data_IF_674035514017
#
_entry.id   IF_674035514017
#
_cell.length_a   1.000
_cell.length_b   1.000
_cell.length_c   1.000
_cell.angle_alpha   90.00
_cell.angle_beta   90.00
_cell.angle_gamma   90.00
#
_symmetry.space_group_name_H-M   'P 1'
#
loop_
_entity.id
_entity.type
_entity.pdbx_description
1 polymer ?
#
# COMPACT_ATOMS: atom_id res chain seq x y z
N UNK A 1 2.43 61.74 8.72
CA UNK A 1 0.66 61.84 8.74
C UNK A 1 0.01 60.91 9.22
N UNK A 2 -0.82 60.49 9.64
CA UNK A 2 -1.87 59.78 10.05
C UNK A 2 -3.43 60.27 9.39
N UNK A 3 -3.90 59.66 9.18
CA UNK A 3 -5.85 60.42 8.89
C UNK A 3 -6.57 59.16 9.59
N UNK A 4 -7.20 59.50 10.42
CA UNK A 4 -8.11 57.99 10.74
C UNK A 4 -9.35 59.21 10.08
N UNK A 5 -10.82 57.99 9.57
CA UNK A 5 -11.58 58.63 9.35
C UNK A 5 -13.08 57.25 10.03
N UNK A 6 -14.07 57.66 10.84
CA UNK A 6 -14.88 57.32 11.65
C UNK A 6 -16.29 57.12 10.93
N UNK A 7 -16.88 56.19 11.28
CA UNK A 7 -18.20 55.72 11.00
C UNK A 7 -19.13 56.43 9.66
N UNK A 8 -20.67 56.10 9.72
CA UNK A 8 -21.70 54.91 10.19
C UNK A 8 -22.21 55.18 9.31
N UNK A 9 -23.67 53.61 8.99
CA UNK A 9 -23.90 53.76 8.18
C UNK A 9 -24.86 52.34 8.42
N UNK A 10 -25.86 52.35 9.36
CA UNK A 10 -27.32 51.19 9.57
C UNK A 10 -28.19 51.03 8.75
N UNK A 11 -28.70 49.76 8.18
CA UNK A 11 -30.10 49.81 7.48
C UNK A 11 -30.18 48.41 7.11
N UNK A 12 -30.96 47.70 7.84
CA UNK A 12 -31.51 46.62 7.62
C UNK A 12 -32.62 46.35 6.32
N UNK A 13 -32.47 45.27 5.67
CA UNK A 13 -33.42 44.48 5.29
C UNK A 13 -33.39 42.97 4.70
N UNK A 14 -34.23 42.01 5.71
CA UNK A 14 -34.21 40.54 4.94
C UNK A 14 -34.62 40.84 4.04
N UNK A 15 -34.28 39.45 3.30
CA UNK A 15 -34.89 38.75 2.22
C UNK A 15 -34.22 36.73 2.47
N UNK A 16 -35.03 36.43 3.60
CA UNK A 16 -34.44 35.22 3.49
C UNK A 16 -35.53 34.30 2.79
N UNK A 17 -34.73 34.13 1.36
CA UNK A 17 -35.13 32.87 0.30
C UNK A 17 -34.77 31.34 1.41
N UNK A 18 -36.22 31.01 2.09
CA UNK A 18 -35.93 29.52 1.67
C UNK A 18 -35.45 28.93 0.42
N UNK A 19 -34.81 28.03 -0.14
CA UNK A 19 -34.34 27.67 -0.79
C UNK A 19 -34.29 26.21 -0.30
N UNK A 20 -35.68 25.44 -0.23
CA UNK A 20 -35.43 24.06 0.00
C UNK A 20 -34.82 23.11 -1.14
N UNK A 21 -33.49 23.33 -1.11
CA UNK A 21 -32.43 21.90 -1.70
C UNK A 21 -33.30 20.85 -1.14
N UNK A 22 -34.37 20.35 -1.94
CA UNK A 22 -34.42 19.06 -2.08
C UNK A 22 -33.24 18.60 -2.22
N UNK A 23 -32.60 17.73 -0.90
CA UNK A 23 -31.81 16.86 -0.55
C UNK A 23 -32.52 15.45 -0.99
N UNK A 24 -32.34 15.31 -2.44
CA UNK A 24 -32.60 13.90 -3.19
C UNK A 24 -31.29 13.60 -2.92
N UNK A 25 -31.36 12.96 -1.81
CA UNK A 25 -29.65 11.86 -2.27
C UNK A 25 -30.26 11.10 -3.59
N UNK A 26 -29.39 11.42 -4.11
CA UNK A 26 -29.30 11.14 -5.61
C UNK A 26 -28.03 10.07 -4.80
N UNK A 27 -28.26 9.01 -4.59
CA UNK A 27 -27.27 7.54 -4.23
C UNK A 27 -27.00 7.17 -5.67
N UNK A 28 -26.26 8.58 -5.27
CA UNK A 28 -24.84 8.31 -6.52
C UNK A 28 -23.77 6.71 -7.19
N UNK A 29 -24.86 6.67 -8.48
CA UNK A 29 -24.09 5.85 -8.71
C UNK A 29 -22.63 5.78 -8.89
N UNK A 30 -21.53 4.77 -7.85
CA UNK A 30 -20.40 5.26 -7.74
C UNK A 30 -20.33 4.77 -9.29
N UNK A 31 -19.14 6.04 -10.15
CA UNK A 31 -18.51 4.91 -11.31
C UNK A 31 -18.21 3.65 -11.57
N UNK A 32 -18.53 3.19 -12.15
CA UNK A 32 -18.32 1.55 -12.40
C UNK A 32 -16.59 1.85 -12.75
N UNK A 33 -15.96 1.42 -12.05
CA UNK A 33 -14.34 1.50 -12.35
C UNK A 33 -13.22 2.24 -11.97
N UNK A 34 -13.45 2.66 -10.89
CA UNK A 34 -12.00 2.91 -10.02
C UNK A 34 -11.76 1.58 -9.12
N UNK A 35 -10.41 1.22 -9.76
CA UNK A 35 -10.13 0.13 -9.27
C UNK A 35 -10.00 -0.13 -7.64
N UNK A 36 -10.77 -1.08 -6.56
CA UNK A 36 -10.26 -1.23 -5.24
C UNK A 36 -8.71 -1.62 -4.99
N UNK A 37 -8.57 -0.54 -4.13
CA UNK A 37 -7.19 -0.33 -3.12
C UNK A 37 -7.56 -1.32 -2.11
N UNK A 38 -6.12 -1.67 -1.15
CA UNK A 38 -6.68 -2.03 -0.16
C UNK A 38 -4.92 -1.91 0.23
N UNK A 39 -5.00 -2.72 1.75
CA UNK A 39 -3.80 -2.12 2.33
C UNK A 39 -3.27 -3.48 2.80
N UNK A 40 -2.00 -3.79 2.28
CA UNK A 40 -0.95 -5.45 3.02
C UNK A 40 0.24 -4.19 3.45
N UNK A 41 0.43 -5.22 4.45
CA UNK A 41 1.19 -4.63 5.39
C UNK A 41 2.29 -6.37 5.67
N UNK A 42 3.45 -6.27 5.53
CA UNK A 42 4.53 -7.15 5.46
C UNK A 42 5.68 -6.93 6.41
N UNK A 43 5.97 -8.11 6.73
CA UNK A 43 7.29 -8.48 7.90
C UNK A 43 7.95 -9.64 7.76
N UNK A 44 8.98 -9.66 7.52
CA UNK A 44 9.85 -11.03 7.30
C UNK A 44 11.59 -10.59 7.53
N UNK A 45 11.81 -11.82 8.89
CA UNK A 45 13.41 -11.50 8.82
C UNK A 45 14.26 -12.29 8.21
N UNK A 46 13.85 -13.11 7.51
CA UNK A 46 14.80 -13.60 6.30
C UNK A 46 13.71 -13.99 5.17
N UNK A 47 13.66 -13.42 3.81
CA UNK A 47 13.06 -14.16 3.12
C UNK A 47 13.36 -13.42 1.34
N UNK A 48 11.77 -13.00 0.91
CA UNK A 48 11.99 -13.14 -0.28
C UNK A 48 10.39 -12.44 -0.66
N UNK A 49 10.87 -11.58 -1.45
CA UNK A 49 9.65 -11.42 -2.16
C UNK A 49 9.35 -10.99 -3.59
N UNK A 50 8.13 -11.33 -4.71
CA UNK A 50 7.50 -11.16 -5.47
C UNK A 50 6.50 -10.23 -5.72
N UNK A 51 5.97 -8.79 -6.19
CA UNK A 51 5.01 -7.87 -5.77
C UNK A 51 4.50 -7.57 -7.23
N UNK A 52 3.69 -7.83 -7.83
CA UNK A 52 3.07 -7.34 -9.16
C UNK A 52 1.26 -6.53 -8.54
N UNK A 53 1.95 -4.98 -9.46
CA UNK A 53 0.33 -4.29 -9.34
C UNK A 53 1.03 -2.84 -9.48
N UNK A 54 -0.12 -2.00 -8.30
CA UNK A 54 0.19 -0.80 -8.43
C UNK A 54 0.09 0.17 -6.97
N UNK A 55 0.09 1.23 -7.09
CA UNK A 55 -0.13 2.27 -5.76
C UNK A 55 1.26 2.42 -5.10
N UNK A 56 0.97 2.54 -4.10
CA UNK A 56 2.44 2.97 -3.07
C UNK A 56 2.90 1.56 -2.09
N UNK A 57 4.15 1.40 -2.13
CA UNK A 57 4.62 0.90 -1.01
C UNK A 57 5.96 1.43 -0.65
N UNK A 58 6.06 1.31 0.70
CA UNK A 58 7.23 1.51 1.41
C UNK A 58 8.11 0.66 2.22
N UNK A 59 9.29 0.36 1.65
CA UNK A 59 9.87 -0.91 2.12
C UNK A 59 10.77 -0.74 2.93
N UNK A 60 11.34 -1.15 4.31
CA UNK A 60 12.41 -1.01 4.84
C UNK A 60 13.12 -2.37 4.47
N UNK A 61 13.95 -2.27 4.35
CA UNK A 61 14.67 -3.81 3.79
C UNK A 61 16.54 -3.89 4.44
N UNK A 62 16.83 -4.82 4.60
CA UNK A 62 18.37 -5.33 4.38
C UNK A 62 18.31 -6.33 2.67
N UNK A 63 19.53 -5.78 1.98
CA UNK A 63 19.54 -7.10 1.38
C UNK A 63 19.49 -6.51 -0.16
N UNK A 64 18.78 -7.16 -0.86
CA UNK A 64 18.63 -6.79 -2.89
C UNK A 64 16.99 -6.50 -2.89
N UNK A 65 17.42 -5.32 -3.15
CA UNK A 65 15.50 -4.75 -3.81
C UNK A 65 15.80 -4.31 -5.76
N UNK A 66 14.87 -5.46 -6.24
CA UNK A 66 14.54 -5.05 -7.83
C UNK A 66 13.28 -4.32 -7.73
N UNK A 67 13.54 -2.98 -9.04
CA UNK A 67 12.57 -2.76 -9.12
C UNK A 67 12.81 -3.04 -11.27
N UNK A 68 11.14 -3.67 -11.12
CA UNK A 68 11.26 -3.90 -12.80
C UNK A 68 10.04 -2.75 -13.52
N UNK A 69 9.80 -2.38 -14.14
CA UNK A 69 9.09 -1.26 -15.70
C UNK A 69 8.22 -0.66 -14.63
N UNK A 70 8.70 0.21 -13.54
CA UNK A 70 7.84 1.41 -12.89
C UNK A 70 7.14 2.54 -13.63
N UNK A 71 6.52 2.31 -13.78
CA UNK A 71 6.01 3.71 -14.81
C UNK A 71 5.30 4.45 -13.34
N UNK A 72 5.99 5.55 -12.92
CA UNK A 72 5.84 5.88 -11.54
C UNK A 72 7.30 6.83 -11.06
N UNK A 73 7.69 6.52 -9.65
CA UNK A 73 8.45 7.22 -8.96
C UNK A 73 8.90 6.15 -7.80
N UNK A 74 10.19 5.99 -7.88
CA UNK A 74 11.17 5.53 -6.83
C UNK A 74 11.90 6.13 -5.91
N UNK A 75 12.12 6.33 -4.89
CA UNK A 75 13.11 6.92 -4.06
C UNK A 75 13.84 5.99 -2.56
N UNK A 76 15.21 5.45 -2.92
CA UNK A 76 15.55 4.57 -2.10
C UNK A 76 16.75 5.76 -1.13
N UNK A 77 16.54 5.70 0.15
CA UNK A 77 17.48 6.27 0.82
C UNK A 77 18.11 5.03 2.04
N UNK A 78 19.54 5.86 2.48
CA UNK A 78 19.85 4.83 3.57
C UNK A 78 21.28 4.23 3.08
N UNK A 79 21.47 3.44 3.70
CA UNK A 79 23.08 2.96 3.35
C UNK A 79 23.01 1.91 2.22
N UNK A 80 22.69 2.40 0.99
CA UNK A 80 21.96 2.04 -0.16
C UNK A 80 23.25 2.27 -1.14
N UNK A 81 23.42 1.08 -1.81
CA UNK A 81 24.49 1.58 -3.32
C UNK A 81 23.25 0.95 -4.47
N UNK A 82 22.91 1.80 -5.42
CA UNK A 82 22.42 1.52 -7.30
C UNK A 82 23.76 0.18 -7.65
N UNK A 83 23.24 -1.00 -8.00
CA UNK A 83 23.82 -2.19 -8.27
C UNK A 83 24.01 -1.78 -10.15
N UNK A 84 22.65 -1.84 -10.39
CA UNK A 84 22.20 -1.90 -11.42
C UNK A 84 21.42 -0.96 -11.98
N UNK A 85 20.84 -0.36 -13.30
CA UNK A 85 20.30 0.31 -14.27
C UNK A 85 20.11 0.55 -15.28
N UNK A 86 18.72 -0.53 -16.43
CA UNK A 86 18.99 -0.62 -17.68
C UNK A 86 17.72 -1.64 -18.07
N UNK A 87 17.40 -1.41 -19.23
CA UNK A 87 16.41 -2.60 -19.77
C UNK A 87 14.84 -2.53 -18.69
N UNK A 88 14.55 -1.62 -18.30
CA UNK A 88 13.66 -0.71 -17.37
C UNK A 88 13.35 -1.71 -15.78
N UNK A 89 14.84 -1.49 -15.53
CA UNK A 89 15.45 -2.61 -14.11
C UNK A 89 16.52 -1.73 -13.12
N UNK A 90 16.04 -1.61 -12.13
CA UNK A 90 16.62 -0.70 -11.46
C UNK A 90 17.09 -1.68 -9.81
N UNK A 91 18.46 -2.08 -9.47
CA UNK A 91 19.06 -3.34 -8.54
C UNK A 91 19.60 -2.09 -7.60
N UNK A 92 19.37 -2.33 -6.35
CA UNK A 92 19.62 -1.93 -4.94
C UNK A 92 20.49 -2.32 -4.14
N UNK A 93 21.05 -2.73 -3.39
CA UNK A 93 21.73 -3.90 -2.45
C UNK A 93 22.34 -2.58 -1.13
N UNK A 94 21.97 -3.19 -0.15
CA UNK A 94 22.28 -2.45 1.20
C UNK A 94 21.25 -2.13 2.21
N UNK A 95 21.48 -1.66 3.20
CA UNK A 95 20.55 -1.46 4.26
C UNK A 95 19.74 0.11 4.37
N UNK A 96 18.10 0.34 4.22
CA UNK A 96 17.76 1.37 4.00
C UNK A 96 16.02 1.52 3.63
N UNK A 97 15.15 2.85 2.92
CA UNK A 97 13.93 2.33 3.26
C UNK A 97 13.93 2.63 1.44
N UNK A 98 13.02 2.47 1.13
CA UNK A 98 12.26 2.15 -0.73
C UNK A 98 10.70 2.97 -0.70
N UNK A 99 10.31 4.14 -1.39
CA UNK A 99 9.37 4.47 -1.52
C UNK A 99 9.19 4.63 -3.01
N UNK A 100 8.46 3.65 -3.00
CA UNK A 100 7.80 3.17 -4.67
C UNK A 100 6.52 3.04 -5.17
N UNK A 101 6.39 4.60 -6.01
CA UNK A 101 4.39 4.68 -6.29
C UNK A 101 4.41 4.61 -7.72
N UNK A 102 3.47 4.10 -8.24
CA UNK A 102 2.77 3.73 -9.53
C UNK A 102 2.51 2.55 -9.96
N UNK A 103 2.41 1.76 -11.37
CA UNK A 103 2.40 1.19 -11.55
C UNK A 103 3.85 0.43 -11.97
N UNK A 104 3.98 -1.35 -11.63
CA UNK A 104 4.88 -2.13 -11.86
C UNK A 104 4.69 -2.99 -12.14
N UNK A 105 5.67 -3.65 -12.97
CA UNK A 105 5.48 -4.87 -13.19
C UNK A 105 6.24 -6.47 -12.10
N UNK A 106 6.96 -6.00 -11.56
CA UNK A 106 7.47 -6.44 -10.34
C UNK A 106 8.63 -5.80 -9.64
N UNK A 107 7.93 -5.97 -8.28
CA UNK A 107 9.12 -5.30 -7.20
C UNK A 107 9.66 -6.41 -6.61
N UNK A 108 10.76 -6.99 -6.32
CA UNK A 108 11.60 -8.21 -5.95
C UNK A 108 12.37 -8.12 -5.10
N UNK A 109 12.00 -8.65 -3.72
CA UNK A 109 13.41 -8.77 -2.24
C UNK A 109 13.87 -9.42 -2.24
N UNK A 110 14.64 -9.56 -1.72
CA UNK A 110 15.61 -11.13 -0.99
C UNK A 110 16.46 -10.49 0.00
N UNK A 111 16.53 -11.10 1.09
CA UNK A 111 17.32 -10.47 2.38
C UNK A 111 16.71 -10.87 3.64
N UNK A 112 17.17 -9.47 4.35
CA UNK A 112 16.45 -9.70 5.85
C UNK A 112 16.09 -8.84 7.01
N UNK A 113 14.96 -8.94 7.86
CA UNK A 113 14.85 -7.87 8.61
C UNK A 113 14.31 -6.08 8.13
N UNK A 114 12.93 -7.16 7.04
CA UNK A 114 12.34 -6.38 6.41
C UNK A 114 10.80 -6.00 6.82
N UNK A 115 10.92 -4.72 6.63
CA UNK A 115 9.13 -4.32 6.74
C UNK A 115 8.34 -3.74 5.67
N UNK A 116 7.22 -3.86 5.38
CA UNK A 116 6.70 -3.02 4.32
C UNK A 116 5.16 -2.26 4.47
N UNK A 117 4.63 -1.72 3.90
CA UNK A 117 3.39 -1.32 3.28
C UNK A 117 3.21 -0.90 2.10
N UNK A 118 1.76 -1.62 1.70
CA UNK A 118 1.87 -1.60 0.34
C UNK A 118 0.22 -1.24 0.57
N UNK A 119 -0.12 0.17 0.09
CA UNK A 119 -1.21 0.86 -0.15
C UNK A 119 -2.01 0.72 -1.61
N UNK A 120 -2.38 -0.27 -2.32
CA UNK A 120 -2.69 -0.38 -3.34
C UNK A 120 -3.24 -1.52 -4.08
N UNK A 121 -2.96 -2.51 -5.13
CA UNK A 121 -3.53 -3.73 -5.87
C UNK A 121 -2.79 -4.29 -6.44
N UNK A 122 -2.53 -5.47 -6.30
CA UNK A 122 -2.11 -6.54 -6.99
C UNK A 122 -2.08 -7.96 -6.40
N UNK A 123 -0.93 -8.24 -6.40
CA UNK A 123 -0.59 -9.49 -5.93
C UNK A 123 1.13 -9.91 -5.40
N UNK A 124 0.96 -10.80 -4.50
CA UNK A 124 2.49 -11.10 -3.80
C UNK A 124 2.54 -12.40 -4.01
N UNK A 125 3.88 -12.65 -4.21
CA UNK A 125 4.41 -14.03 -3.77
C UNK A 125 5.15 -14.01 -3.49
N UNK A 126 5.61 -14.60 -1.48
CA UNK A 126 6.22 -14.05 -0.66
C UNK A 126 6.92 -15.54 0.06
N UNK A 127 7.83 -15.74 0.39
CA UNK A 127 8.86 -17.18 1.04
C UNK A 127 9.89 -16.61 1.66
N UNK A 128 9.17 -16.94 3.02
CA UNK A 128 9.91 -16.83 4.73
C UNK A 128 10.52 -18.06 5.23
N UNK A 129 12.08 -17.64 5.27
CA UNK A 129 12.76 -18.55 6.10
C UNK A 129 12.17 -18.41 7.21
N UNK A 130 12.33 -19.77 8.18
CA UNK A 130 11.84 -19.83 9.92
C UNK A 130 13.44 -19.21 10.40
N UNK A 131 13.04 -17.71 10.92
CA UNK A 131 13.93 -16.98 11.91
C UNK A 131 13.80 -17.69 13.24
N UNK A 132 14.65 -18.21 14.12
CA UNK A 132 14.95 -18.13 15.66
C UNK A 132 14.29 -16.85 16.69
N UNK A 133 15.10 -15.38 15.72
CA UNK A 133 14.34 -14.59 16.55
C UNK A 133 12.74 -13.99 16.74
N UNK A 134 12.61 -14.36 15.71
CA UNK A 134 10.86 -13.69 15.53
C UNK A 134 9.83 -15.21 15.89
N UNK A 135 10.84 -16.52 15.95
CA UNK A 135 9.68 -18.20 15.72
C UNK A 135 8.74 -18.00 14.48
N UNK A 136 9.30 -17.09 13.55
CA UNK A 136 8.44 -16.82 12.42
C UNK A 136 9.60 -16.96 11.06
N UNK A 137 8.37 -17.42 10.13
CA UNK A 137 8.80 -17.50 8.61
C UNK A 137 8.59 -16.09 8.11
N UNK A 138 7.84 -14.81 8.77
CA UNK A 138 7.55 -13.80 8.06
C UNK A 138 5.82 -13.66 8.09
N UNK A 139 4.88 -12.79 7.92
CA UNK A 139 3.86 -12.60 8.31
C UNK A 139 3.53 -11.54 7.07
N UNK A 140 1.79 -11.53 6.58
CA UNK A 140 1.17 -10.66 5.85
C UNK A 140 -0.17 -10.32 6.91
N UNK A 141 -0.62 -9.05 6.83
CA UNK A 141 -1.66 -8.63 7.33
C UNK A 141 -2.85 -7.39 5.77
N UNK A 142 -3.81 -8.23 5.92
CA UNK A 142 -3.95 -7.55 4.47
C UNK A 142 -5.73 -7.25 4.98
N UNK A 143 -5.55 -5.84 5.18
CA UNK A 143 -6.80 -5.32 5.14
C UNK A 143 -6.68 -5.09 6.80
N UNK A 144 -8.04 -6.08 6.89
CA UNK A 144 -9.16 -5.96 8.42
C UNK A 144 -8.86 -8.09 8.44
N UNK A 145 -8.05 -8.65 7.54
CA UNK A 145 -7.73 -9.92 7.83
C UNK A 145 -6.93 -10.09 9.03
N UNK A 146 -6.83 -11.79 9.35
CA UNK A 146 -5.75 -11.76 10.74
C UNK A 146 -4.45 -11.94 9.95
N UNK A 147 -3.43 -11.61 10.63
CA UNK A 147 -2.04 -12.25 10.24
C UNK A 147 -1.98 -13.63 9.33
N UNK A 148 -1.77 -13.71 8.05
CA UNK A 148 -1.19 -15.10 7.55
C UNK A 148 0.38 -15.31 7.05
N UNK A 149 1.10 -16.05 7.34
CA UNK A 149 1.80 -16.31 7.33
C UNK A 149 2.74 -17.07 5.89
N UNK A 150 3.66 -16.49 5.71
CA UNK A 150 4.62 -16.97 4.19
C UNK A 150 4.74 -18.54 3.82
N UNK A 151 5.36 -19.04 5.07
CA UNK A 151 5.75 -20.42 5.13
C UNK A 151 7.16 -20.64 4.13
N UNK A 152 7.98 -21.48 4.74
CA UNK A 152 8.97 -21.85 3.51
C UNK A 152 8.81 -22.31 2.05
N UNK A 153 7.79 -22.88 1.58
CA UNK A 153 7.27 -22.82 0.62
C UNK A 153 6.86 -22.14 -0.39
N UNK A 154 6.59 -20.90 0.39
CA UNK A 154 6.25 -19.90 -0.73
C UNK A 154 4.38 -19.89 -0.32
N UNK A 155 4.17 -18.37 -0.33
CA UNK A 155 2.29 -18.17 -0.11
C UNK A 155 1.96 -17.10 -1.24
N UNK A 156 0.91 -17.10 -2.12
CA UNK A 156 0.63 -15.96 -2.51
C UNK A 156 -0.58 -14.81 -1.67
N UNK A 157 -0.42 -13.88 -2.13
CA UNK A 157 -1.44 -12.71 -1.69
C UNK A 157 -2.28 -12.11 -2.62
N UNK A 158 -3.01 -11.60 -2.29
CA UNK A 158 -3.63 -10.61 -3.26
C UNK A 158 -4.46 -9.09 -2.55
N UNK A 159 -4.09 -8.12 -2.62
CA UNK A 159 -4.71 -7.05 -2.10
C UNK A 159 -5.33 -6.09 -3.51
N UNK A 160 -6.58 -5.34 -2.98
CA UNK A 160 -7.90 -5.67 -1.65
C UNK A 160 -7.96 -7.31 -1.52
N UNK A 161 -8.24 -7.17 -0.05
CA UNK A 161 -9.41 -8.96 0.07
C UNK A 161 -10.16 -8.86 -0.87
N UNK A 162 -10.22 -8.21 -1.37
CA UNK A 162 -11.79 -8.61 -2.30
C UNK A 162 -10.94 -9.65 -3.56
N UNK A 163 -9.80 -9.36 -3.90
CA UNK A 163 -9.59 -9.82 -4.68
C UNK A 163 -8.87 -11.42 -4.80
N UNK A 164 -9.14 -11.59 -3.31
CA UNK A 164 -8.52 -13.20 -3.00
C UNK A 164 -9.25 -14.16 -3.22
N UNK A 165 -8.83 -15.05 -4.01
CA UNK A 165 -9.58 -16.15 -4.96
C UNK A 165 -10.69 -16.92 -3.91
N UNK A 166 -12.12 -16.92 -4.09
CA UNK A 166 -12.95 -17.57 -2.98
C UNK A 166 -13.17 -16.86 -1.86
N UNK A 167 -12.31 -15.24 -1.17
CA UNK A 167 -13.21 -14.42 -0.29
C UNK A 167 -14.60 -14.34 -0.02
N UNK A 168 -14.74 -14.28 1.03
CA UNK A 168 -16.53 -14.00 1.43
C UNK A 168 -16.07 -12.85 2.70
N UNK A 169 -17.14 -12.28 3.20
CA UNK A 169 -17.04 -11.38 4.30
C UNK A 169 -17.35 -12.17 5.55
N UNK A 170 -16.32 -12.03 6.09
CA UNK A 170 -16.23 -13.08 7.35
C UNK A 170 -15.39 -14.22 7.40
N UNK A 171 -14.45 -14.61 6.36
CA UNK A 171 -13.93 -15.67 6.16
C UNK A 171 -12.38 -15.19 6.05
N UNK A 172 -11.75 -15.88 6.56
CA UNK A 172 -10.53 -15.92 6.31
C UNK A 172 -9.48 -16.87 5.33
N UNK A 173 -9.93 -16.57 4.01
CA UNK A 173 -9.03 -16.89 3.34
C UNK A 173 -7.83 -17.99 3.05
N UNK A 174 -7.24 -17.70 4.50
CA UNK A 174 -5.38 -17.62 4.82
C UNK A 174 -5.72 -18.73 6.09
N UNK A 175 -6.97 -19.11 6.40
CA UNK A 175 -7.10 -20.02 7.58
C UNK A 175 -6.40 -21.73 6.91
N UNK A 176 -5.22 -22.16 7.88
CA UNK A 176 -5.28 -23.24 7.69
C UNK A 176 -6.46 -24.17 7.46
N UNK A 177 -6.43 -25.11 5.99
CA UNK A 177 -7.73 -25.78 5.84
C UNK A 177 -7.51 -27.00 6.70
N UNK A 178 -8.30 -26.96 7.99
CA UNK A 178 -7.98 -28.19 8.73
C UNK A 178 -8.46 -27.63 10.28
N UNK A 179 -9.18 -27.03 10.77
CA UNK A 179 -9.32 -26.81 12.18
C UNK A 179 -10.80 -26.86 12.46
#
# INVERSE_FOLDING_TARGET
>A
MRKPTIFAGIGVFAAALLAVAQTGQAQGDQPAGQPKTGVMRMQCDIGSFLLKGSGKITINFRGTLLIYRLDGSATVTGNVRKEFEGFDRETYFGTGTAVIEGEWRHIQWFGGDMTAVWEGQGYAHAFGEFSPKSQSSGYTIIDDLPPAEWWSTGREFFVPKESIPGYRPGTNPYAPSGQ
#
